data_IF_344800227835
#
_entry.id   IF_344800227835
#
_cell.length_a   1.000
_cell.length_b   1.000
_cell.length_c   1.000
_cell.angle_alpha   90.00
_cell.angle_beta   90.00
_cell.angle_gamma   90.00
#
_symmetry.space_group_name_H-M   'P 1'
#
loop_
_entity.id
_entity.type
_entity.pdbx_description
1 polymer ?
#
# COMPACT_ATOMS: atom_id res chain seq x y z
N UNK A 1 3.66 7.43 26.82
CA UNK A 1 3.54 5.97 26.32
C UNK A 1 2.97 5.15 26.92
N UNK A 2 1.60 4.48 26.23
CA UNK A 2 1.14 3.26 27.13
C UNK A 2 1.60 2.34 27.40
N UNK A 3 1.82 1.68 28.23
CA UNK A 3 2.34 0.60 28.98
C UNK A 3 1.49 -0.43 27.96
N UNK A 4 1.72 -1.80 28.17
CA UNK A 4 1.00 -3.46 28.08
C UNK A 4 -0.67 -3.36 28.75
N UNK A 5 -0.39 -3.00 29.81
CA UNK A 5 -1.60 -3.02 30.79
C UNK A 5 -2.16 -1.79 30.48
N UNK A 6 -2.16 -0.16 30.17
CA UNK A 6 -2.76 0.53 29.69
C UNK A 6 -3.42 0.63 28.68
N UNK A 7 -2.77 -0.14 27.48
CA UNK A 7 -3.06 -1.05 26.19
C UNK A 7 -4.73 -1.67 26.27
N UNK A 8 -4.36 -2.61 26.92
CA UNK A 8 -5.38 -3.30 27.33
C UNK A 8 -6.48 -3.26 28.00
N UNK A 9 -6.08 -2.05 29.08
CA UNK A 9 -7.63 -1.20 29.72
C UNK A 9 -8.28 -0.56 28.47
N UNK A 10 -7.44 -0.18 28.07
CA UNK A 10 -8.26 1.32 26.68
C UNK A 10 -9.05 0.68 25.95
N UNK A 11 -8.69 -0.94 25.20
CA UNK A 11 -9.19 -1.44 24.55
C UNK A 11 -10.35 -1.82 24.97
N UNK A 12 -10.51 -2.26 26.34
CA UNK A 12 -11.51 -3.06 26.82
C UNK A 12 -12.32 -2.16 27.47
N UNK A 13 -12.19 -0.88 28.14
CA UNK A 13 -13.13 0.15 28.19
C UNK A 13 -13.65 0.52 26.80
N UNK A 14 -13.11 0.55 25.60
CA UNK A 14 -13.64 0.87 24.22
C UNK A 14 -14.47 0.00 23.78
N UNK A 15 -14.07 -1.27 23.79
CA UNK A 15 -14.92 -2.88 23.35
C UNK A 15 -16.42 -2.32 23.86
N UNK A 16 -16.23 -2.20 25.76
CA UNK A 16 -17.31 -1.96 26.48
C UNK A 16 -18.23 -0.66 26.25
N UNK A 17 -17.63 -0.09 25.17
CA UNK A 17 -18.61 1.41 25.45
C UNK A 17 -18.53 2.43 26.83
N UNK A 18 -17.56 1.70 27.76
CA UNK A 18 -16.97 2.60 29.00
C UNK A 18 -16.57 4.11 28.64
N UNK A 19 -15.84 3.99 27.49
CA UNK A 19 -14.89 5.66 26.83
C UNK A 19 -15.26 5.16 25.39
N UNK A 20 -15.55 6.75 25.18
CA UNK A 20 -15.60 7.33 23.61
C UNK A 20 -14.63 7.13 22.27
N UNK A 21 -14.95 7.02 21.69
CA UNK A 21 -14.05 6.30 20.52
C UNK A 21 -12.99 8.04 20.31
N UNK A 22 -13.28 9.27 20.54
CA UNK A 22 -12.51 10.53 21.40
C UNK A 22 -11.46 10.53 22.08
N UNK A 23 -12.14 10.26 23.01
CA UNK A 23 -11.21 10.11 24.07
C UNK A 23 -10.56 9.23 24.19
N UNK A 24 -10.77 8.13 23.65
CA UNK A 24 -9.92 6.89 23.90
C UNK A 24 -8.63 6.97 22.63
N UNK A 25 -9.04 7.97 21.63
CA UNK A 25 -8.33 8.34 20.54
C UNK A 25 -6.98 9.42 21.39
N UNK A 26 -7.73 10.29 22.19
CA UNK A 26 -6.76 11.72 22.49
C UNK A 26 -6.02 11.11 23.73
N UNK A 27 -6.32 9.87 24.47
CA UNK A 27 -5.54 9.21 25.65
C UNK A 27 -4.59 8.22 25.20
N UNK A 28 -4.53 7.34 24.06
CA UNK A 28 -3.33 7.04 23.17
C UNK A 28 -2.51 7.79 22.77
N UNK A 29 -2.88 9.21 22.02
CA UNK A 29 -1.91 9.73 20.91
C UNK A 29 -1.27 11.11 22.60
N UNK A 30 -1.93 11.55 23.15
CA UNK A 30 -1.39 12.82 24.10
C UNK A 30 -0.37 11.86 24.65
N UNK A 31 -0.40 11.18 25.02
CA UNK A 31 0.88 9.91 25.34
C UNK A 31 2.39 9.78 24.46
N UNK A 32 2.10 10.00 23.58
CA UNK A 32 2.95 9.90 22.78
C UNK A 32 3.74 10.56 21.95
N UNK A 33 4.86 10.90 23.37
CA UNK A 33 5.94 12.20 23.04
C UNK A 33 7.24 11.43 22.12
N UNK A 34 7.28 12.31 21.29
CA UNK A 34 8.37 11.99 19.94
C UNK A 34 9.49 11.54 20.88
N UNK A 35 10.23 10.43 20.42
CA UNK A 35 11.34 10.15 20.87
C UNK A 35 11.78 9.12 22.18
N UNK A 36 10.47 9.19 22.97
CA UNK A 36 10.00 7.94 23.76
C UNK A 36 9.26 6.65 23.15
N UNK A 37 10.15 5.67 23.25
CA UNK A 37 9.91 4.20 22.70
C UNK A 37 9.76 3.05 23.80
N UNK A 38 8.65 2.37 23.30
CA UNK A 38 8.05 1.11 24.35
C UNK A 38 9.54 0.79 25.31
N UNK A 39 10.54 0.53 24.78
CA UNK A 39 11.21 -0.03 25.17
C UNK A 39 12.18 0.65 25.98
N UNK A 40 11.82 2.02 26.32
CA UNK A 40 12.75 2.83 27.19
C UNK A 40 11.97 2.18 28.69
N UNK A 41 10.65 2.43 28.94
CA UNK A 41 9.69 2.40 30.10
C UNK A 41 10.19 1.06 30.91
N UNK A 42 9.99 1.39 32.03
CA UNK A 42 10.56 0.56 33.26
C UNK A 42 9.59 -0.78 33.03
N UNK A 43 8.10 -0.88 32.41
CA UNK A 43 7.62 -2.22 32.02
C UNK A 43 7.83 -2.81 31.54
N UNK A 44 8.75 -2.67 30.11
CA UNK A 44 8.87 -3.37 29.09
C UNK A 44 10.22 -3.74 29.60
N UNK A 45 11.16 -2.92 29.91
CA UNK A 45 12.54 -3.37 30.84
C UNK A 45 12.13 -4.52 31.80
N UNK A 46 11.22 -4.53 33.02
CA UNK A 46 10.85 -5.69 34.08
C UNK A 46 10.42 -6.77 32.95
N UNK A 47 9.36 -7.02 32.04
CA UNK A 47 9.20 -8.08 31.52
C UNK A 47 9.97 -8.58 30.40
N UNK A 48 10.71 -7.97 29.73
CA UNK A 48 11.70 -8.51 29.25
C UNK A 48 12.80 -8.80 29.63
N UNK A 49 13.36 -8.74 30.88
CA UNK A 49 14.21 -9.61 31.68
C UNK A 49 13.84 -10.80 32.19
N UNK A 50 12.28 -11.08 32.30
CA UNK A 50 11.47 -12.51 32.26
C UNK A 50 11.74 -13.24 30.92
N UNK A 51 11.80 -12.88 29.99
CA UNK A 51 11.68 -13.93 29.08
C UNK A 51 12.68 -14.24 28.17
N UNK A 52 13.70 -13.08 27.96
CA UNK A 52 14.86 -12.93 27.66
C UNK A 52 15.68 -14.19 27.95
N UNK A 53 16.09 -14.97 26.87
CA UNK A 53 17.14 -16.61 27.36
C UNK A 53 18.23 -15.89 27.27
N UNK A 54 19.12 -16.85 28.11
CA UNK A 54 20.76 -17.29 27.85
C UNK A 54 21.45 -17.24 26.59
N UNK A 55 20.68 -17.35 25.49
CA UNK A 55 21.74 -17.51 24.09
C UNK A 55 20.80 -16.97 23.23
N UNK A 56 21.31 -16.85 22.02
CA UNK A 56 21.04 -16.68 20.70
C UNK A 56 19.81 -17.76 20.35
N UNK A 57 19.00 -17.67 19.51
CA UNK A 57 17.98 -18.95 19.31
C UNK A 57 18.31 -19.27 17.85
N UNK A 58 19.33 -17.72 17.27
CA UNK A 58 19.70 -18.25 15.62
C UNK A 58 20.67 -18.86 15.52
N UNK A 59 21.58 -18.58 16.33
CA UNK A 59 23.29 -19.18 16.61
C UNK A 59 24.18 -19.50 17.44
N UNK A 60 23.56 -19.51 18.64
CA UNK A 60 23.34 -20.12 19.98
C UNK A 60 24.55 -19.10 20.84
N UNK A 61 24.75 -18.05 20.55
CA UNK A 61 25.76 -16.76 20.70
C UNK A 61 25.24 -16.34 22.62
N UNK A 62 26.08 -16.28 23.10
CA UNK A 62 25.89 -15.48 24.20
C UNK A 62 26.05 -13.96 24.50
N UNK A 63 26.35 -13.56 23.30
CA UNK A 63 26.67 -11.60 23.12
C UNK A 63 25.78 -11.53 23.46
N UNK A 64 25.86 -9.90 23.39
CA UNK A 64 24.69 -8.79 23.72
C UNK A 64 23.38 -9.80 23.31
N UNK A 65 22.56 -9.70 24.05
CA UNK A 65 21.23 -10.33 23.20
C UNK A 65 20.16 -9.27 23.64
N UNK A 66 19.35 -9.16 22.59
CA UNK A 66 18.02 -8.70 22.09
C UNK A 66 16.52 -9.50 22.28
N UNK A 67 15.62 -8.53 22.22
CA UNK A 67 14.62 -9.47 21.88
C UNK A 67 14.34 -8.82 20.86
N UNK A 68 13.81 -9.61 19.78
CA UNK A 68 13.59 -9.72 18.15
C UNK A 68 12.30 -9.56 17.98
N UNK A 69 11.94 -8.57 17.47
CA UNK A 69 10.31 -8.96 17.65
C UNK A 69 10.07 -9.31 16.03
N UNK A 70 9.51 -10.71 15.64
CA UNK A 70 9.27 -10.84 14.44
C UNK A 70 7.93 -10.11 13.50
N UNK A 71 6.82 -9.56 14.34
CA UNK A 71 6.37 -8.68 13.76
C UNK A 71 6.22 -7.13 14.32
N UNK A 72 6.11 -6.19 13.63
CA UNK A 72 5.61 -4.54 14.20
C UNK A 72 4.83 -4.27 13.92
N UNK A 73 4.19 -3.51 14.70
CA UNK A 73 2.80 -2.96 14.64
C UNK A 73 2.38 -1.93 12.89
N UNK A 74 1.51 -1.83 12.74
CA UNK A 74 0.93 -1.09 11.20
C UNK A 74 0.96 0.22 12.01
N UNK A 75 0.93 0.98 11.09
CA UNK A 75 0.68 2.39 10.94
C UNK A 75 -1.08 3.09 11.42
N UNK A 76 -2.04 3.23 12.25
CA UNK A 76 -3.40 3.54 12.30
C UNK A 76 -3.92 3.89 11.04
N UNK A 77 -3.20 4.88 9.95
CA UNK A 77 -3.93 5.39 8.81
C UNK A 77 -3.39 4.27 7.38
N UNK A 78 -3.26 2.81 8.14
CA UNK A 78 -3.05 1.86 7.33
C UNK A 78 -4.64 0.92 7.53
N UNK A 79 -4.79 0.79 8.75
CA UNK A 79 -5.67 0.20 9.27
C UNK A 79 -7.20 0.81 8.78
N UNK A 80 -7.38 2.36 8.74
CA UNK A 80 -8.22 3.27 8.46
C UNK A 80 -8.30 3.04 7.01
N UNK A 81 -7.25 2.62 6.29
CA UNK A 81 -7.31 2.43 4.62
C UNK A 81 -7.85 0.94 4.65
N UNK A 82 -7.55 -0.20 5.30
CA UNK A 82 -7.99 -1.34 5.00
C UNK A 82 -9.04 -1.45 5.25
N UNK A 83 -9.81 -1.11 6.81
CA UNK A 83 -11.23 -1.16 6.68
C UNK A 83 -12.14 -0.55 6.34
N UNK A 84 -11.73 0.79 5.85
CA UNK A 84 -12.54 1.95 4.69
C UNK A 84 -13.13 0.83 3.01
N UNK A 85 -11.77 -0.01 2.93
CA UNK A 85 -11.81 -0.52 1.63
C UNK A 85 -12.70 -1.97 2.19
N UNK A 86 -12.40 -2.28 3.09
CA UNK A 86 -13.69 -3.48 2.96
C UNK A 86 -14.99 -2.87 2.96
N UNK A 87 -14.96 -1.61 3.96
CA UNK A 87 -16.59 -1.46 4.01
C UNK A 87 -17.26 -0.57 2.63
N UNK A 88 -16.30 -0.08 1.92
CA UNK A 88 -16.55 0.54 0.32
C UNK A 88 -16.62 -0.63 -0.35
N UNK A 89 -16.04 -1.83 -0.22
CA UNK A 89 -16.30 -3.37 -1.35
C UNK A 89 -17.71 -3.44 -1.06
N UNK A 90 -18.11 -4.03 0.69
CA UNK A 90 -19.42 -4.34 0.83
C UNK A 90 -20.39 -3.72 0.50
N UNK A 91 -20.50 -2.05 0.68
CA UNK A 91 -21.25 -0.99 -0.19
C UNK A 91 -21.66 -1.36 -1.45
N UNK A 92 -20.32 -1.38 -2.03
CA UNK A 92 -20.63 -1.27 -3.39
C UNK A 92 -21.06 -2.51 -4.00
N UNK A 93 -20.85 -3.99 -3.25
CA UNK A 93 -21.49 -5.23 -3.80
C UNK A 93 -22.94 -5.17 -3.64
N UNK A 94 -23.15 -4.05 -2.42
CA UNK A 94 -25.00 -4.47 -2.19
C UNK A 94 -25.94 -3.13 -3.07
N UNK A 95 -24.89 -2.10 -3.02
CA UNK A 95 -25.41 -1.17 -3.58
C UNK A 95 -24.61 -0.26 -4.87
N UNK A 96 -24.96 -1.40 -6.60
CA UNK A 96 -23.67 -1.43 -7.30
C UNK A 96 -24.34 -0.31 -8.52
N UNK A 97 -25.80 0.10 -8.28
CA UNK A 97 -26.48 0.90 -9.33
C UNK A 97 -26.53 1.99 -8.44
N UNK A 98 -25.69 3.55 -9.28
CA UNK A 98 -25.93 4.77 -8.68
C UNK A 98 -26.91 5.11 -9.64
N UNK A 99 -27.63 6.23 -8.87
CA UNK A 99 -28.26 7.45 -9.66
C UNK A 99 -27.76 7.88 -10.60
N UNK A 100 -27.79 7.79 -11.63
CA UNK A 100 -27.03 8.65 -13.04
C UNK A 100 -27.07 10.11 -13.18
N UNK A 101 -28.19 10.81 -12.63
CA UNK A 101 -28.28 12.29 -11.93
C UNK A 101 -27.67 12.75 -11.15
N UNK A 102 -27.72 11.94 -9.73
CA UNK A 102 -26.48 11.94 -8.68
C UNK A 102 -24.94 12.07 -9.30
N UNK A 103 -25.15 10.99 -10.47
CA UNK A 103 -23.14 10.48 -10.69
C UNK A 103 -23.13 11.87 -11.57
N UNK A 104 -23.81 12.17 -12.91
CA UNK A 104 -23.49 13.23 -13.44
C UNK A 104 -23.27 14.44 -12.94
N UNK A 105 -24.36 14.90 -11.12
CA UNK A 105 -24.25 16.13 -11.02
C UNK A 105 -22.70 16.04 -10.73
N UNK A 106 -22.57 14.89 -9.62
CA UNK A 106 -20.64 14.79 -9.11
C UNK A 106 -19.72 15.05 -10.20
N UNK A 107 -19.56 14.42 -11.36
CA UNK A 107 -18.50 14.22 -12.42
C UNK A 107 -18.84 15.80 -12.84
N UNK A 108 -20.33 16.74 -12.61
CA UNK A 108 -19.75 18.25 -13.20
C UNK A 108 -19.13 19.39 -12.17
N UNK A 109 -19.63 18.55 -10.92
CA UNK A 109 -18.92 18.98 -9.76
C UNK A 109 -17.43 19.15 -9.75
N UNK A 110 -17.04 18.04 -9.73
CA UNK A 110 -15.68 17.91 -9.09
C UNK A 110 -14.72 17.96 -10.25
N UNK A 111 -15.27 17.10 -11.65
CA UNK A 111 -13.86 17.12 -12.71
C UNK A 111 -14.59 17.86 -13.94
N UNK A 112 -13.06 18.53 -14.35
CA UNK A 112 -12.98 19.15 -16.07
C UNK A 112 -13.07 18.20 -16.95
N UNK A 113 -14.43 18.16 -17.88
CA UNK A 113 -13.82 17.35 -18.83
C UNK A 113 -12.96 17.50 -20.44
N UNK A 114 -12.38 16.38 -20.36
CA UNK A 114 -10.86 16.74 -21.40
C UNK A 114 -11.17 15.83 -22.67
N UNK A 115 -12.09 16.03 -23.51
CA UNK A 115 -12.41 15.11 -24.45
C UNK A 115 -11.59 14.53 -25.46
N UNK A 116 -11.52 12.94 -25.86
CA UNK A 116 -10.67 12.37 -26.27
C UNK A 116 -11.02 12.46 -28.26
N UNK A 117 -10.15 13.24 -28.93
CA UNK A 117 -10.37 12.94 -30.12
C UNK A 117 -10.89 12.17 -30.87
N UNK A 118 -11.99 12.12 -31.67
CA UNK A 118 -12.37 10.85 -32.88
C UNK A 118 -12.34 11.68 -34.08
N UNK A 119 -12.37 10.17 -34.88
CA UNK A 119 -12.44 10.44 -36.22
C UNK A 119 -13.51 10.99 -36.98
N UNK A 120 -14.02 12.20 -37.57
CA UNK A 120 -15.09 12.62 -38.29
C UNK A 120 -15.88 11.12 -39.21
N UNK A 121 -15.29 10.81 -40.34
CA UNK A 121 -15.31 10.09 -40.56
C UNK A 121 -16.09 8.52 -40.39
N UNK A 122 -14.74 8.00 -39.56
CA UNK A 122 -14.79 6.45 -38.81
C UNK A 122 -15.38 6.32 -37.62
N UNK A 123 -15.33 7.68 -36.93
CA UNK A 123 -15.38 7.37 -35.55
C UNK A 123 -14.75 6.54 -34.68
N UNK A 124 -13.15 6.38 -35.24
CA UNK A 124 -12.13 5.57 -34.43
C UNK A 124 -11.36 6.52 -33.28
N UNK A 125 -10.60 6.32 -32.63
CA UNK A 125 -10.38 6.96 -31.77
C UNK A 125 -9.38 7.33 -31.54
N UNK A 126 -8.52 8.47 -31.03
CA UNK A 126 -6.94 8.71 -30.39
C UNK A 126 -6.63 8.76 -32.10
N UNK A 127 -7.21 9.69 -33.15
CA UNK A 127 -6.15 9.72 -34.41
C UNK A 127 -4.84 10.55 -33.87
N UNK A 128 -3.49 10.23 -34.80
CA UNK A 128 -2.96 10.57 -34.68
C UNK A 128 -2.27 11.62 -35.06
N UNK A 129 -1.78 12.88 -33.98
CA UNK A 129 -1.87 14.18 -34.09
C UNK A 129 -0.61 14.67 -34.90
N UNK A 130 -0.41 15.26 -35.65
CA UNK A 130 1.51 15.82 -36.92
C UNK A 130 0.84 17.32 -36.13
N UNK A 131 2.86 17.14 -35.68
CA UNK A 131 2.92 18.49 -35.35
C UNK A 131 3.47 19.09 -36.69
N UNK A 132 4.44 18.70 -38.05
CA UNK A 132 4.76 19.52 -38.78
C UNK A 132 3.96 19.02 -40.38
N UNK A 133 2.56 18.47 -39.92
CA UNK A 133 2.29 17.94 -41.90
C UNK A 133 0.48 19.08 -41.35
N UNK A 134 -0.18 19.42 -42.30
CA UNK A 134 -1.63 20.00 -42.46
C UNK A 134 -2.15 18.82 -43.48
N UNK A 135 -3.40 18.52 -42.98
CA UNK A 135 -4.06 18.65 -42.08
C UNK A 135 -3.56 18.05 -40.68
N UNK A 136 -3.70 18.36 -39.66
CA UNK A 136 -3.30 18.25 -38.54
C UNK A 136 -3.49 16.42 -38.08
N UNK A 137 -4.27 15.80 -38.07
CA UNK A 137 -5.06 14.59 -37.81
C UNK A 137 -5.06 13.63 -38.75
N UNK A 138 -4.51 12.31 -38.35
CA UNK A 138 -4.21 11.70 -39.55
C UNK A 138 -5.12 10.41 -38.15
N UNK A 139 -6.09 9.52 -39.09
CA UNK A 139 -7.02 8.69 -38.82
C UNK A 139 -5.90 7.30 -39.03
N UNK A 140 -5.76 6.33 -37.63
CA UNK A 140 -4.94 5.31 -37.93
C UNK A 140 -5.59 4.07 -38.27
N UNK A 141 -6.76 4.16 -38.55
CA UNK A 141 -8.12 3.01 -39.10
C UNK A 141 -8.21 3.22 -40.46
N UNK A 142 -9.32 4.54 -40.81
CA UNK A 142 -9.30 4.81 -42.27
C UNK A 142 -8.28 5.76 -43.01
N UNK A 143 -7.19 6.25 -42.48
CA UNK A 143 -6.39 7.15 -43.34
C UNK A 143 -6.93 7.99 -43.59
N UNK A 144 -7.93 8.91 -43.06
CA UNK A 144 -8.80 10.04 -43.40
C UNK A 144 -7.84 10.86 -42.59
N UNK A 145 -7.17 12.22 -43.36
CA UNK A 145 -6.52 13.00 -42.91
C UNK A 145 -7.87 14.66 -43.05
N UNK A 146 -7.54 14.86 -41.40
CA UNK A 146 -7.98 16.03 -41.24
C UNK A 146 -8.28 17.20 -40.03
N UNK A 147 -8.55 18.37 -40.15
CA UNK A 147 -8.14 19.75 -39.06
C UNK A 147 -8.92 19.65 -38.02
N UNK A 148 -10.67 19.63 -38.19
CA UNK A 148 -11.45 19.16 -37.27
C UNK A 148 -11.93 18.23 -36.83
N UNK A 149 -11.64 17.96 -35.60
CA UNK A 149 -12.27 16.10 -34.58
C UNK A 149 -13.61 16.09 -34.65
N UNK A 150 -14.03 15.05 -34.12
CA UNK A 150 -15.19 14.73 -33.38
C UNK A 150 -14.98 14.32 -32.14
N UNK A 151 -15.99 15.35 -31.03
CA UNK A 151 -15.84 14.36 -29.97
C UNK A 151 -17.22 14.14 -29.48
N UNK A 152 -17.09 13.26 -28.18
CA UNK A 152 -18.48 12.95 -27.29
C UNK A 152 -17.89 13.68 -26.00
N UNK A 153 -19.79 13.72 -26.06
CA UNK A 153 -20.01 14.96 -24.94
C UNK A 153 -20.00 14.56 -23.36
N UNK A 154 -19.92 14.80 -22.15
CA UNK A 154 -20.36 13.93 -21.10
C UNK A 154 -21.54 13.07 -21.00
N UNK A 155 -22.69 13.52 -21.35
CA UNK A 155 -23.86 12.93 -21.51
C UNK A 155 -23.81 11.93 -22.13
N UNK A 156 -23.55 11.86 -23.51
CA UNK A 156 -23.54 10.17 -23.86
C UNK A 156 -22.52 9.14 -24.02
N UNK A 157 -21.59 10.11 -22.79
CA UNK A 157 -20.42 9.12 -22.65
C UNK A 157 -21.21 8.45 -21.16
N UNK A 158 -22.02 8.93 -20.02
CA UNK A 158 -22.67 8.62 -19.08
C UNK A 158 -23.71 7.79 -19.25
N UNK A 159 -24.33 8.02 -20.57
CA UNK A 159 -25.27 6.88 -21.27
C UNK A 159 -24.76 6.08 -21.88
N UNK A 160 -23.78 6.00 -22.59
CA UNK A 160 -22.42 4.76 -22.85
C UNK A 160 -22.47 3.71 -21.66
N UNK A 161 -22.08 4.38 -20.58
CA UNK A 161 -21.62 3.99 -19.28
C UNK A 161 -22.24 3.25 -18.68
N UNK A 162 -23.87 3.30 -18.67
CA UNK A 162 -24.89 2.97 -17.90
C UNK A 162 -25.45 1.68 -18.80
N UNK A 163 -25.21 1.38 -20.15
CA UNK A 163 -25.81 0.25 -21.12
C UNK A 163 -24.50 -0.08 -20.99
N UNK A 164 -23.20 0.04 -21.62
CA UNK A 164 -22.47 -1.10 -21.66
C UNK A 164 -21.24 -0.11 -21.09
N UNK A 165 -20.80 -0.46 -19.51
CA UNK A 165 -19.60 -0.13 -19.16
C UNK A 165 -18.04 -0.49 -19.15
N UNK A 166 -18.06 -1.60 -20.08
CA UNK A 166 -16.90 -1.58 -20.99
C UNK A 166 -16.72 -1.92 -22.01
N UNK A 167 -17.52 -0.62 -22.63
CA UNK A 167 -17.57 0.44 -24.05
C UNK A 167 -16.04 0.88 -23.94
N UNK A 168 -15.55 1.25 -25.39
CA UNK A 168 -14.10 1.27 -25.16
C UNK A 168 -14.25 2.80 -24.77
N UNK A 169 -15.15 3.84 -25.39
CA UNK A 169 -15.13 5.40 -25.31
C UNK A 169 -14.97 5.48 -23.86
N UNK A 170 -15.58 4.55 -23.24
CA UNK A 170 -15.55 4.56 -21.68
C UNK A 170 -14.47 4.78 -20.81
N UNK A 171 -13.64 3.90 -21.48
CA UNK A 171 -12.15 3.61 -20.57
C UNK A 171 -11.54 4.86 -20.63
N UNK A 172 -11.37 5.41 -21.65
CA UNK A 172 -10.58 6.59 -21.93
C UNK A 172 -10.59 7.96 -20.82
N UNK A 173 -9.41 8.41 -20.27
CA UNK A 173 -9.32 9.00 -19.12
C UNK A 173 -9.48 10.46 -19.42
N UNK A 174 -10.82 10.68 -19.65
CA UNK A 174 -11.22 11.63 -20.36
C UNK A 174 -11.65 12.98 -18.82
N UNK A 175 -11.50 12.72 -17.75
CA UNK A 175 -12.00 13.18 -16.64
C UNK A 175 -10.87 13.86 -15.90
N UNK A 176 -10.45 15.25 -15.70
CA UNK A 176 -9.26 15.49 -15.07
C UNK A 176 -9.97 16.08 -13.54
N UNK A 177 -9.56 15.70 -12.48
CA UNK A 177 -10.23 15.86 -11.38
C UNK A 177 -9.49 17.03 -10.43
N UNK A 178 -10.49 17.98 -10.08
CA UNK A 178 -10.74 19.78 -10.41
C UNK A 178 -9.61 19.74 -9.20
N UNK A 179 -9.41 18.66 -7.89
CA UNK A 179 -8.73 18.95 -6.49
C UNK A 179 -7.19 18.74 -6.84
N UNK A 180 -6.86 16.96 -7.63
CA UNK A 180 -5.77 16.93 -7.74
C UNK A 180 -5.02 16.33 -8.63
N UNK A 181 -5.81 17.04 -9.67
CA UNK A 181 -5.64 16.71 -11.39
C UNK A 181 -4.83 15.96 -11.75
N UNK A 182 -5.42 14.82 -11.39
CA UNK A 182 -5.27 13.68 -11.49
C UNK A 182 -6.53 13.01 -12.85
N UNK A 183 -6.41 12.63 -13.91
CA UNK A 183 -6.79 11.65 -14.76
C UNK A 183 -7.45 10.16 -14.99
N UNK A 184 -9.11 10.48 -14.59
CA UNK A 184 -9.68 9.39 -14.63
C UNK A 184 -10.92 8.96 -15.68
N UNK A 185 -11.10 7.76 -15.29
CA UNK A 185 -12.76 7.23 -16.59
C UNK A 185 -13.63 7.24 -15.67
N UNK A 186 -14.98 6.76 -15.92
CA UNK A 186 -16.06 6.95 -15.52
C UNK A 186 -15.98 5.93 -14.53
N UNK A 187 -15.50 4.76 -14.80
CA UNK A 187 -15.53 3.63 -13.66
C UNK A 187 -14.56 4.02 -12.09
N UNK A 188 -13.32 4.66 -12.53
CA UNK A 188 -12.54 4.99 -11.37
C UNK A 188 -14.31 6.18 -10.70
N UNK A 189 -14.54 7.33 -11.13
CA UNK A 189 -15.43 8.23 -10.65
C UNK A 189 -16.37 7.84 -10.32
N UNK A 190 -17.37 6.48 -10.49
CA UNK A 190 -17.78 6.23 -9.66
C UNK A 190 -17.20 4.81 -8.54
N UNK A 191 -16.29 4.44 -8.30
CA UNK A 191 -15.39 3.83 -7.42
C UNK A 191 -15.44 5.07 -6.14
N UNK A 192 -14.77 6.01 -6.38
CA UNK A 192 -14.04 7.11 -5.60
C UNK A 192 -15.73 7.67 -4.85
N UNK A 193 -16.70 8.06 -5.49
CA UNK A 193 -18.01 8.36 -5.36
C UNK A 193 -18.68 7.33 -4.21
N UNK A 194 -18.61 5.82 -4.55
CA UNK A 194 -19.38 4.84 -3.66
C UNK A 194 -18.08 4.83 -2.15
N UNK A 195 -17.11 4.75 -2.62
CA UNK A 195 -16.41 4.46 -1.20
C UNK A 195 -16.39 6.11 -0.88
N UNK A 196 -16.85 7.30 -1.17
CA UNK A 196 -16.85 7.95 -0.27
C UNK A 196 -18.45 8.30 0.58
N UNK A 197 -19.29 7.79 0.07
CA UNK A 197 -20.64 7.58 0.40
C UNK A 197 -20.69 6.35 1.51
N UNK A 198 -19.74 5.41 1.16
CA UNK A 198 -19.58 4.12 2.17
C UNK A 198 -19.19 4.85 3.59
N UNK A 199 -17.94 5.83 3.27
CA UNK A 199 -17.17 6.31 4.27
C UNK A 199 -18.32 7.24 5.40
N UNK A 200 -18.79 7.88 4.66
CA UNK A 200 -19.60 8.97 5.01
C UNK A 200 -20.70 8.22 5.68
N UNK A 201 -21.52 7.20 5.91
CA UNK A 201 -22.13 6.32 6.00
C UNK A 201 -21.75 5.31 7.49
N UNK A 202 -20.55 5.02 7.28
CA UNK A 202 -19.91 4.14 8.17
C UNK A 202 -18.61 4.54 9.11
N UNK A 203 -18.85 6.28 9.00
CA UNK A 203 -18.08 6.65 9.62
C UNK A 203 -17.23 6.32 11.06
N UNK A 204 -18.17 6.10 11.73
CA UNK A 204 -17.82 5.93 13.20
C UNK A 204 -17.40 4.64 13.40
N UNK A 205 -17.89 3.79 12.66
CA UNK A 205 -17.50 2.04 12.78
C UNK A 205 -16.41 2.14 12.00
N UNK A 206 -16.19 2.58 10.78
CA UNK A 206 -14.62 2.43 10.34
C UNK A 206 -13.73 3.04 11.60
N UNK A 207 -13.98 3.92 12.04
CA UNK A 207 -13.16 4.33 12.85
C UNK A 207 -12.62 4.04 14.09
N UNK A 208 -13.91 3.43 14.06
CA UNK A 208 -13.59 2.57 15.76
C UNK A 208 -12.97 1.21 15.50
N UNK A 209 -13.71 0.79 14.77
CA UNK A 209 -12.77 -0.61 14.01
C UNK A 209 -11.09 -0.74 13.69
N UNK A 210 -11.28 0.33 12.92
CA UNK A 210 -10.06 0.79 12.48
C UNK A 210 -8.64 0.43 13.63
N UNK A 211 -9.11 1.74 15.18
CA UNK A 211 -9.04 1.64 16.28
C UNK A 211 -8.28 0.48 17.48
N UNK A 212 -9.37 -0.68 16.72
CA UNK A 212 -9.56 -1.33 17.67
C UNK A 212 -8.55 -2.37 17.28
N UNK A 213 -8.15 -2.41 15.85
CA UNK A 213 -7.23 -3.01 14.90
C UNK A 213 -5.60 -2.39 15.55
N UNK A 214 -5.56 -1.22 15.43
CA UNK A 214 -4.24 -0.56 15.83
C UNK A 214 -4.12 -0.92 17.21
N UNK A 215 -4.57 -0.85 18.39
CA UNK A 215 -5.05 -1.61 20.00
C UNK A 215 -4.47 -2.58 19.97
N UNK A 216 -4.87 -3.58 18.87
CA UNK A 216 -4.87 -5.20 19.47
C UNK A 216 -3.07 -5.43 18.48
N UNK A 217 -2.93 -4.62 17.56
CA UNK A 217 -1.48 -5.12 17.44
C UNK A 217 -0.75 -4.17 17.84
N UNK A 218 -0.97 -3.09 18.77
CA UNK A 218 0.56 -2.82 20.08
C UNK A 218 0.06 -3.57 21.25
N UNK A 219 -0.90 -4.16 21.59
CA UNK A 219 -0.86 -5.32 22.56
C UNK A 219 0.11 -5.97 22.13
N UNK A 220 -0.27 -6.94 20.71
CA UNK A 220 0.54 -7.81 20.39
C UNK A 220 1.99 -7.92 20.29
N UNK A 221 2.40 -6.57 19.65
CA UNK A 221 3.65 -6.41 19.77
C UNK A 221 4.38 -5.96 21.66
N UNK A 222 3.52 -5.72 22.12
CA UNK A 222 3.73 -5.26 23.98
C UNK A 222 3.79 -6.53 24.48
N UNK A 223 2.79 -7.58 23.95
CA UNK A 223 3.30 -9.08 24.93
C UNK A 223 4.18 -9.97 24.58
N UNK A 224 5.51 -9.54 23.48
CA UNK A 224 6.52 -10.59 23.79
C UNK A 224 6.10 -11.71 22.67
N UNK A 225 4.95 -11.98 22.30
CA UNK A 225 4.40 -13.26 22.13
C UNK A 225 5.00 -13.89 20.94
N UNK A 226 5.31 -12.77 19.58
CA UNK A 226 6.03 -12.58 18.70
C UNK A 226 7.36 -12.23 18.49
N UNK A 227 7.94 -12.65 19.74
CA UNK A 227 9.40 -12.38 19.76
C UNK A 227 10.48 -13.81 20.21
N UNK A 228 11.75 -12.91 19.72
CA UNK A 228 12.85 -14.17 19.98
C UNK A 228 14.17 -13.96 20.85
N UNK A 229 14.88 -14.56 20.96
CA UNK A 229 15.96 -14.22 21.78
C UNK A 229 17.09 -13.77 20.62
N UNK A 230 17.59 -13.18 20.33
CA UNK A 230 18.62 -12.88 19.21
C UNK A 230 19.98 -12.01 19.59
N UNK A 231 21.45 -12.62 19.10
CA UNK A 231 22.02 -11.33 19.48
C UNK A 231 22.11 -10.38 18.72
N UNK A 232 22.82 -9.37 18.79
CA UNK A 232 22.83 -8.24 18.03
C UNK A 232 23.11 -8.46 16.80
N UNK A 233 23.86 -8.66 16.42
CA UNK A 233 24.24 -9.16 14.81
C UNK A 233 23.09 -10.06 14.14
N UNK A 234 22.55 -11.38 14.93
CA UNK A 234 21.70 -11.80 13.78
C UNK A 234 20.30 -10.80 13.54
N UNK A 235 19.75 -9.96 15.13
CA UNK A 235 18.69 -8.88 14.98
C UNK A 235 19.48 -8.23 13.80
N UNK A 236 20.26 -7.44 13.98
CA UNK A 236 20.72 -6.24 12.68
C UNK A 236 20.39 -7.12 10.88
N UNK A 237 21.65 -8.44 11.25
CA UNK A 237 20.85 -9.12 9.93
C UNK A 237 19.70 -9.63 9.08
N UNK A 238 18.70 -9.01 10.24
CA UNK A 238 17.37 -9.76 9.89
C UNK A 238 16.65 -8.16 9.70
N UNK A 239 16.66 -7.22 10.32
CA UNK A 239 16.21 -5.79 10.12
C UNK A 239 17.06 -5.12 9.02
N UNK A 240 17.91 -5.07 9.08
CA UNK A 240 19.06 -4.05 7.84
C UNK A 240 19.04 -4.78 6.61
N UNK A 241 19.11 -6.16 6.47
CA UNK A 241 19.38 -6.62 5.48
C UNK A 241 18.46 -7.75 5.25
N UNK A 242 17.72 -8.05 5.65
CA UNK A 242 16.32 -9.18 5.21
C UNK A 242 17.37 -10.68 4.76
N UNK A 243 18.01 -10.90 5.53
CA UNK A 243 19.03 -12.23 5.57
C UNK A 243 18.87 -12.95 7.18
N UNK A 244 18.75 -14.10 7.06
CA UNK A 244 19.12 -15.18 8.20
C UNK A 244 20.00 -15.69 7.91
N UNK A 245 20.57 -16.37 9.23
CA UNK A 245 21.62 -17.08 9.18
C UNK A 245 21.50 -19.00 8.20
N UNK A 246 22.33 -18.99 7.37
CA UNK A 246 21.84 -20.27 6.68
C UNK A 246 21.76 -21.24 7.61
N UNK A 247 20.55 -22.14 7.68
CA UNK A 247 19.99 -23.61 8.40
C UNK A 247 21.33 -24.87 8.28
N UNK A 248 21.77 -24.63 7.09
CA UNK A 248 22.56 -25.91 6.51
C UNK A 248 24.14 -25.81 7.12
N UNK A 249 24.29 -24.59 7.16
CA UNK A 249 25.92 -24.59 7.40
C UNK A 249 26.07 -23.49 8.83
N UNK A 250 25.25 -22.80 9.34
CA UNK A 250 24.92 -22.33 10.37
C UNK A 250 26.09 -20.82 10.65
N UNK A 251 26.59 -20.60 9.96
CA UNK A 251 28.27 -20.04 9.75
C UNK A 251 27.23 -18.41 8.63
N UNK A 252 26.91 -18.26 7.13
CA UNK A 252 27.11 -17.77 6.22
C UNK A 252 25.51 -17.39 6.66
N UNK A 253 25.28 -15.85 6.14
CA UNK A 253 24.00 -15.08 6.46
C UNK A 253 23.42 -15.94 4.93
N UNK A 254 22.04 -15.54 4.27
CA UNK A 254 21.33 -15.49 3.26
C UNK A 254 20.06 -14.99 2.90
N UNK A 255 19.86 -14.17 2.24
CA UNK A 255 18.39 -14.00 1.72
C UNK A 255 17.37 -14.69 2.12
N UNK A 256 16.34 -13.97 3.18
CA UNK A 256 15.45 -14.94 3.48
C UNK A 256 14.32 -15.31 2.60
N UNK A 257 14.40 -15.20 1.38
CA UNK A 257 13.83 -15.43 -0.06
C UNK A 257 14.49 -17.00 -0.23
N UNK A 258 15.56 -17.22 0.22
CA UNK A 258 16.52 -18.67 -0.46
C UNK A 258 16.60 -19.53 0.66
N UNK A 259 16.44 -20.92 0.56
CA UNK A 259 16.53 -22.10 1.85
C UNK A 259 17.47 -22.23 2.08
N UNK A 260 18.64 -21.85 1.18
CA UNK A 260 20.34 -22.03 1.87
C UNK A 260 21.09 -20.92 1.33
N UNK A 261 22.44 -20.58 1.99
CA UNK A 261 23.30 -19.86 1.41
C UNK A 261 24.29 -20.61 0.03
N UNK A 262 24.91 -19.38 -0.87
CA UNK A 262 25.37 -19.83 -1.83
C UNK A 262 26.74 -21.09 -1.76
N UNK A 263 27.09 -21.06 -0.67
CA UNK A 263 27.96 -22.02 -0.31
C UNK A 263 27.42 -23.52 -0.01
N UNK A 264 26.07 -23.80 0.28
CA UNK A 264 25.66 -24.47 1.22
C UNK A 264 25.12 -25.21 -0.85
N UNK A 265 24.94 -24.43 -1.99
CA UNK A 265 24.20 -25.19 -3.03
C UNK A 265 25.12 -26.33 -3.45
N UNK A 266 24.40 -26.67 -4.33
CA UNK A 266 25.32 -27.94 -5.55
C UNK A 266 25.91 -27.01 -5.84
N UNK A 267 26.97 -27.85 -6.72
CA UNK A 267 28.22 -27.51 -7.33
C UNK A 267 27.65 -26.10 -8.94
N UNK A 268 27.05 -27.16 -9.88
CA UNK A 268 26.61 -26.50 -10.89
C UNK A 268 25.65 -25.01 -9.81
N UNK A 269 24.87 -24.93 -9.32
CA UNK A 269 23.82 -24.01 -9.05
C UNK A 269 25.03 -22.82 -7.94
N UNK A 270 25.90 -23.36 -7.58
CA UNK A 270 26.74 -22.47 -6.99
C UNK A 270 27.76 -21.69 -8.14
N UNK A 271 28.31 -22.31 -8.72
CA UNK A 271 28.78 -21.56 -10.13
C UNK A 271 28.01 -20.75 -10.56
N UNK A 272 26.78 -21.13 -11.37
CA UNK A 272 26.01 -20.31 -12.00
C UNK A 272 25.34 -18.91 -11.14
N UNK A 273 24.92 -19.51 -9.84
CA UNK A 273 24.97 -18.37 -8.52
C UNK A 273 25.89 -17.02 -8.71
N UNK A 274 27.51 -17.31 -8.77
CA UNK A 274 28.29 -16.35 -8.58
C UNK A 274 28.89 -15.83 -9.92
N UNK A 275 28.54 -16.46 -10.90
CA UNK A 275 28.82 -15.87 -12.09
C UNK A 275 28.04 -14.29 -12.37
N UNK A 276 26.69 -14.87 -12.16
CA UNK A 276 25.65 -14.19 -12.42
C UNK A 276 25.80 -12.76 -11.11
N UNK A 277 26.39 -13.14 -9.91
CA UNK A 277 26.75 -12.17 -9.23
C UNK A 277 28.01 -11.24 -9.52
N UNK A 278 28.85 -11.85 -10.12
CA UNK A 278 29.77 -11.06 -10.83
C UNK A 278 29.56 -10.59 -11.97
N UNK A 279 28.64 -10.98 -12.83
CA UNK A 279 28.48 -10.39 -13.94
C UNK A 279 27.81 -8.87 -13.50
N UNK A 280 26.67 -8.95 -12.30
CA UNK A 280 25.89 -8.01 -11.73
C UNK A 280 27.05 -6.88 -11.08
N UNK A 281 27.89 -7.25 -10.67
CA UNK A 281 29.06 -6.75 -10.51
C UNK A 281 29.62 -5.76 -11.04
N UNK A 282 30.02 -6.52 -12.47
CA UNK A 282 30.90 -5.75 -14.01
C UNK A 282 29.80 -4.82 -14.58
N UNK A 283 28.60 -5.02 -14.37
CA UNK A 283 27.15 -3.94 -15.34
C UNK A 283 27.75 -2.54 -13.95
N UNK A 284 27.65 -3.02 -12.80
CA UNK A 284 27.41 -1.62 -11.91
C UNK A 284 28.92 -0.60 -11.87
N UNK A 285 29.72 -1.13 -12.42
CA UNK A 285 31.12 -1.01 -12.00
C UNK A 285 31.29 -0.01 -13.68
N UNK A 286 30.72 -0.83 -14.60
CA UNK A 286 30.78 0.46 -16.07
C UNK A 286 29.58 1.13 -16.21
N UNK A 287 28.35 1.02 -15.06
CA UNK A 287 27.10 2.48 -14.99
C UNK A 287 28.01 3.25 -13.79
N UNK A 288 29.10 2.97 -12.86
CA UNK A 288 29.44 4.20 -12.59
C UNK A 288 30.63 5.21 -13.76
N UNK A 289 31.62 3.83 -14.00
CA UNK A 289 32.00 4.71 -15.29
C UNK A 289 31.49 5.42 -16.50
N UNK A 290 30.59 4.96 -16.74
CA UNK A 290 29.75 5.76 -17.49
C UNK A 290 28.73 7.10 -17.27
N UNK A 291 29.04 6.97 -15.64
CA UNK A 291 28.11 8.43 -15.20
C UNK A 291 26.53 8.02 -15.40
N UNK A 292 26.05 7.12 -15.89
CA UNK A 292 24.74 6.78 -15.38
C UNK A 292 23.68 6.39 -14.03
N UNK A 293 24.87 6.31 -12.85
CA UNK A 293 23.72 6.51 -11.73
C UNK A 293 23.72 8.15 -11.01
#
# INVERSE_FOLDING_TARGET
MLTYHEFIELRNHLVNNEISLELAKAHCWNTLEEGKRSWHTKDWKDRRSEIIKDKCEICGSNETLTLQHLSHPKKYSEYTKDVTSAHAKDYIDTNPDLDKFEFKAHILKNYKYVPAPLCPKCKSRNPNKRTRKSPQYLCTECRYEFDETVYKSVDELILTFYENEEATEVRDKCFVSKKWKNKHNLKNIRYWLQREQAKNKDSETIEKEAFLLYLNDNIKYLSFEDTITACKKCASYFDLYNMELCPKCKENYKSIQFSTCIQCLPEDKRKAALSKIEFGNDMRDMHRELGID
#
